data_IF_147786885032
#
_entry.id   IF_147786885032
#
_cell.length_a   1.000
_cell.length_b   1.000
_cell.length_c   1.000
_cell.angle_alpha   90.00
_cell.angle_beta   90.00
_cell.angle_gamma   90.00
#
_symmetry.space_group_name_H-M   'P 1'
#
loop_
_entity.id
_entity.type
_entity.pdbx_description
1 polymer ?
#
# COMPACT_ATOMS: atom_id res chain seq x y z
N UNK A 1 11.52 9.47 14.42
CA UNK A 1 11.44 9.22 13.55
C UNK A 1 10.25 8.04 13.60
N UNK A 2 9.75 7.07 12.76
CA UNK A 2 8.41 6.04 13.02
C UNK A 2 9.45 4.66 14.10
N UNK A 3 8.91 4.14 14.39
CA UNK A 3 9.18 3.00 15.58
C UNK A 3 9.20 2.17 14.34
N UNK A 4 10.63 0.69 14.08
CA UNK A 4 10.23 -0.22 13.05
C UNK A 4 10.22 -1.35 13.53
N UNK A 5 9.55 -1.46 14.75
CA UNK A 5 8.79 -2.69 15.05
C UNK A 5 7.17 -2.30 14.41
N UNK A 6 6.54 -1.19 14.44
CA UNK A 6 5.32 -0.87 14.63
C UNK A 6 5.07 -0.71 12.41
N UNK A 7 6.62 -0.18 11.66
CA UNK A 7 5.88 0.05 10.30
C UNK A 7 6.23 -1.24 9.60
N UNK A 8 6.78 -2.31 10.02
CA UNK A 8 6.69 -3.44 9.36
C UNK A 8 6.04 -4.22 8.89
N UNK A 9 5.16 -4.51 9.72
CA UNK A 9 3.52 -5.11 9.51
C UNK A 9 3.14 -4.28 8.82
N UNK A 10 2.47 -3.01 8.48
CA UNK A 10 2.53 -1.97 7.30
C UNK A 10 2.82 -2.26 5.74
N UNK A 11 4.39 -2.15 6.12
CA UNK A 11 4.83 -2.77 4.74
C UNK A 11 4.89 -3.96 4.10
N UNK A 12 4.59 -5.27 4.92
CA UNK A 12 4.41 -5.99 4.60
C UNK A 12 3.06 -6.08 4.03
N UNK A 13 2.03 -5.56 4.64
CA UNK A 13 0.86 -5.45 4.23
C UNK A 13 0.46 -4.67 2.75
N UNK A 14 1.28 -4.06 2.04
CA UNK A 14 1.30 -3.46 0.94
C UNK A 14 1.84 -4.63 0.11
N UNK A 15 3.04 -4.94 0.40
CA UNK A 15 3.77 -6.19 -0.60
C UNK A 15 2.51 -7.00 -0.32
N UNK A 16 1.73 -7.66 0.50
CA UNK A 16 0.74 -9.00 0.26
C UNK A 16 -0.30 -8.30 -0.55
N UNK A 17 -0.70 -6.69 -0.53
CA UNK A 17 -1.64 -6.79 -1.59
C UNK A 17 -1.08 -6.34 -2.75
N UNK A 18 0.00 -5.86 -3.30
CA UNK A 18 0.50 -5.64 -4.23
C UNK A 18 0.65 -7.07 -4.99
N UNK A 19 1.03 -8.53 -4.19
CA UNK A 19 0.93 -9.45 -4.63
C UNK A 19 0.01 -10.15 -5.33
N UNK A 20 -1.28 -9.67 -4.38
CA UNK A 20 -2.50 -10.02 -4.96
C UNK A 20 -3.53 -9.59 -6.06
N UNK A 21 -2.93 -8.58 -6.08
CA UNK A 21 -3.25 -7.79 -7.42
C UNK A 21 -2.59 -8.52 -8.87
N UNK A 22 -1.14 -8.57 -8.40
CA UNK A 22 -0.20 -9.21 -9.71
C UNK A 22 -0.70 -10.85 -10.01
N UNK A 23 -1.63 -11.69 -8.70
CA UNK A 23 -2.18 -13.04 -8.78
C UNK A 23 -3.49 -12.57 -9.69
N UNK A 24 -4.00 -11.64 -9.13
CA UNK A 24 -4.99 -11.88 -10.09
C UNK A 24 -5.21 -11.10 -11.43
N UNK A 25 -4.09 -10.56 -12.11
CA UNK A 25 -3.84 -10.04 -12.95
C UNK A 25 -3.12 -11.62 -13.75
N UNK A 26 -2.58 -12.21 -13.21
CA UNK A 26 -2.25 -13.27 -13.68
C UNK A 26 -3.44 -14.59 -14.20
N UNK A 27 -4.42 -14.96 -13.34
CA UNK A 27 -5.42 -15.21 -13.71
C UNK A 27 -6.40 -14.75 -14.27
N UNK A 28 -6.29 -13.64 -14.54
CA UNK A 28 -7.14 -12.97 -15.78
C UNK A 28 -6.50 -13.23 -17.18
N UNK A 29 -5.11 -13.09 -17.32
CA UNK A 29 -4.65 -13.56 -18.55
C UNK A 29 -4.96 -14.94 -18.93
N UNK A 30 -4.74 -15.98 -18.08
CA UNK A 30 -4.79 -17.50 -18.06
C UNK A 30 -5.81 -17.47 -18.68
N UNK A 31 -6.87 -16.58 -18.97
CA UNK A 31 -8.49 -16.98 -19.19
C UNK A 31 -9.05 -16.33 -20.49
N UNK A 32 -8.21 -14.94 -20.78
CA UNK A 32 -8.42 -14.24 -21.89
C UNK A 32 -7.16 -13.56 -22.49
N UNK A 33 -7.11 -12.04 -22.90
CA UNK A 33 -6.27 -11.97 -23.97
C UNK A 33 -5.24 -11.10 -22.98
N UNK A 34 -4.00 -11.26 -23.28
CA UNK A 34 -3.00 -10.63 -22.39
C UNK A 34 -3.29 -8.97 -23.05
N UNK A 35 -3.26 -8.13 -22.08
CA UNK A 35 -3.58 -6.43 -21.56
C UNK A 35 -2.11 -5.89 -22.60
N UNK A 36 -2.75 -5.55 -23.94
CA UNK A 36 -2.12 -4.57 -24.35
C UNK A 36 -1.85 -3.04 -23.62
N UNK A 37 -1.01 -3.32 -22.82
CA UNK A 37 -0.56 -1.95 -22.20
C UNK A 37 0.84 -1.63 -22.40
N UNK A 38 1.79 -0.84 -22.63
CA UNK A 38 2.95 -0.67 -22.44
C UNK A 38 3.40 -1.30 -20.73
N UNK A 39 4.27 -1.86 -20.87
CA UNK A 39 5.29 -2.54 -19.87
C UNK A 39 6.47 -1.45 -19.67
N UNK A 40 6.15 -0.72 -18.82
CA UNK A 40 7.90 -0.73 -18.15
C UNK A 40 8.61 -1.21 -17.91
N UNK A 41 10.06 -0.98 -17.88
CA UNK A 41 11.07 -1.88 -17.43
C UNK A 41 10.92 -1.70 -16.04
N UNK A 42 11.23 -3.28 -15.22
CA UNK A 42 11.18 -4.00 -14.25
C UNK A 42 12.33 -2.83 -13.13
N UNK A 43 12.78 -1.67 -13.82
CA UNK A 43 13.85 -0.86 -13.14
C UNK A 43 13.35 0.55 -12.64
N UNK A 44 13.01 0.27 -13.76
CA UNK A 44 12.31 1.89 -13.69
C UNK A 44 10.53 1.93 -12.37
N UNK A 45 10.09 0.85 -12.69
CA UNK A 45 9.06 0.66 -11.94
C UNK A 45 9.22 0.44 -10.30
N UNK A 46 10.27 -0.58 -10.03
CA UNK A 46 10.76 -0.37 -8.94
C UNK A 46 11.78 1.18 -8.31
N UNK A 47 12.12 1.61 -9.00
CA UNK A 47 12.78 2.80 -8.59
C UNK A 47 11.50 3.92 -8.42
N UNK A 48 9.99 4.07 -8.99
CA UNK A 48 9.07 4.68 -8.59
C UNK A 48 8.46 4.13 -7.54
N UNK A 49 8.27 2.69 -7.43
CA UNK A 49 7.84 2.18 -6.13
C UNK A 49 8.87 2.99 -4.80
N UNK A 50 10.08 2.68 -4.91
CA UNK A 50 10.58 3.06 -4.43
C UNK A 50 10.41 4.65 -3.99
N UNK A 51 10.33 5.66 -4.58
CA UNK A 51 10.31 7.00 -4.36
C UNK A 51 8.94 7.05 -3.30
N UNK A 52 7.51 6.43 -3.90
CA UNK A 52 6.31 6.54 -3.13
C UNK A 52 6.64 5.82 -1.78
N UNK A 53 6.98 5.05 -1.63
CA UNK A 53 7.45 4.10 -0.16
C UNK A 53 7.82 5.39 0.73
N UNK A 54 9.19 5.41 0.62
CA UNK A 54 9.96 6.87 1.03
C UNK A 54 8.54 8.09 1.25
N UNK A 55 8.52 8.20 0.19
CA UNK A 55 7.48 9.60 0.29
C UNK A 55 6.44 9.47 1.12
N UNK A 56 5.52 8.11 0.98
CA UNK A 56 4.78 7.59 2.47
C UNK A 56 5.08 7.36 3.82
N UNK A 57 6.45 6.99 3.62
CA UNK A 57 7.33 7.04 4.83
C UNK A 57 6.96 8.49 6.28
N UNK A 58 7.57 9.33 5.31
CA UNK A 58 7.27 11.02 5.26
C UNK A 58 6.26 11.54 5.67
N UNK A 59 5.43 11.08 4.92
CA UNK A 59 3.90 11.81 5.19
C UNK A 59 3.59 11.26 6.55
N UNK A 60 3.66 9.92 6.77
CA UNK A 60 2.99 9.08 8.00
C UNK A 60 3.36 9.79 9.10
N UNK A 61 5.11 9.50 9.32
CA UNK A 61 5.63 10.59 9.97
C UNK A 61 5.43 11.50 10.51
N UNK A 62 4.61 12.51 9.63
CA UNK A 62 4.81 13.95 9.69
C UNK A 62 3.22 13.93 10.49
N UNK A 63 2.27 13.54 9.67
CA UNK A 63 1.03 12.95 10.75
C UNK A 63 0.72 12.23 11.66
N UNK A 64 1.67 11.67 12.38
CA UNK A 64 1.84 11.27 13.53
C UNK A 64 2.48 12.30 14.43
N UNK A 65 2.82 13.38 13.94
CA UNK A 65 3.30 14.45 14.79
C UNK A 65 1.89 15.22 15.68
N UNK A 66 1.10 15.30 14.31
CA UNK A 66 -0.51 15.83 14.88
C UNK A 66 -1.45 15.20 15.48
N UNK A 67 -0.93 13.80 16.19
CA UNK A 67 -1.59 12.62 16.32
C UNK A 67 -1.96 11.61 15.33
N UNK A 68 -2.51 10.34 16.48
CA UNK A 68 -3.22 9.18 15.77
C UNK A 68 -3.77 9.26 14.81
N UNK A 69 -4.23 8.32 13.64
CA UNK A 69 -5.10 8.58 12.78
C UNK A 69 -6.29 8.40 13.69
N UNK A 70 -7.22 9.39 12.96
CA UNK A 70 -8.31 9.01 13.31
C UNK A 70 -9.71 8.51 12.73
N UNK A 71 -11.03 8.12 13.23
CA UNK A 71 -11.98 6.79 12.49
C UNK A 71 -12.09 7.58 11.09
N UNK A 72 -12.46 8.62 11.39
CA UNK A 72 -12.47 10.11 10.37
C UNK A 72 -11.84 9.88 8.93
N UNK A 73 -10.25 9.82 9.47
CA UNK A 73 -8.83 9.76 9.16
C UNK A 73 -9.15 8.23 7.70
N UNK A 74 -9.42 6.99 8.58
CA UNK A 74 -9.18 5.67 8.40
C UNK A 74 -10.59 5.76 7.36
N UNK A 75 -11.57 5.90 7.23
CA UNK A 75 -12.58 5.78 6.36
C UNK A 75 -12.51 6.70 5.23
N UNK A 76 -11.94 7.96 5.45
CA UNK A 76 -11.30 8.54 4.27
C UNK A 76 -10.60 7.87 3.65
N UNK A 77 -9.20 7.54 4.13
CA UNK A 77 -8.00 6.47 3.73
C UNK A 77 -8.53 5.44 3.06
N UNK A 78 -9.65 4.67 3.48
CA UNK A 78 -10.33 4.03 2.89
C UNK A 78 -10.89 3.81 1.18
N UNK A 79 -11.63 4.74 1.29
CA UNK A 79 -12.04 5.72 -0.05
C UNK A 79 -11.27 6.11 -0.96
N UNK A 80 -9.42 6.32 -0.79
CA UNK A 80 -8.87 6.41 -1.68
C UNK A 80 -8.11 5.37 -2.42
N UNK A 81 -8.34 3.94 -1.73
CA UNK A 81 -8.07 2.60 -2.07
C UNK A 81 -8.75 2.73 -3.84
N UNK A 82 -8.50 2.82 -4.61
CA UNK A 82 -9.26 2.44 -6.22
C UNK A 82 -8.34 1.97 -6.98
N UNK A 83 -8.03 1.03 -7.53
CA UNK A 83 -7.11 0.12 -8.03
C UNK A 83 -7.63 -1.03 -8.03
N UNK A 84 -7.57 -1.28 -10.18
CA UNK A 84 -8.52 -2.87 -10.43
C UNK A 84 -7.14 -3.66 -9.58
N UNK A 85 -8.49 -5.16 -9.33
CA UNK A 85 -8.20 -6.00 -8.74
C UNK A 85 -7.23 -6.35 -7.51
N UNK A 86 -8.01 -5.16 -6.63
CA UNK A 86 -7.84 -4.88 -5.13
C UNK A 86 -8.96 -5.30 -4.95
N UNK A 87 -8.98 -6.42 -3.75
CA UNK A 87 -10.31 -5.98 -3.06
C UNK A 87 -9.94 -5.89 -1.70
N UNK A 88 -11.55 -5.59 -1.49
CA UNK A 88 -11.44 -5.52 0.54
C UNK A 88 -10.87 -5.95 1.45
N UNK A 89 -10.68 -7.07 1.52
CA UNK A 89 -9.77 -7.83 2.54
C UNK A 89 -8.53 -7.34 2.15
N UNK A 90 -7.91 -6.86 1.36
CA UNK A 90 -6.45 -6.37 0.98
C UNK A 90 -6.51 -4.96 1.75
N UNK A 91 -7.39 -4.37 1.58
CA UNK A 91 -7.68 -2.54 1.96
C UNK A 91 -7.70 -2.79 3.12
N UNK A 92 -8.48 -4.06 3.84
CA UNK A 92 -8.88 -3.98 5.55
C UNK A 92 -7.51 -4.46 6.13
N UNK A 93 -6.87 -5.01 5.47
CA UNK A 93 -5.54 -5.90 6.02
C UNK A 93 -4.70 -4.74 6.18
N UNK A 94 -3.97 -3.50 4.66
CA UNK A 94 -3.25 -2.27 4.63
C UNK A 94 -3.46 -1.72 6.21
N UNK A 95 -4.85 -1.13 6.11
CA UNK A 95 -5.91 -0.26 6.92
C UNK A 95 -5.23 -0.42 8.41
N UNK A 96 -5.59 -1.98 8.80
CA UNK A 96 -5.52 -2.48 10.00
C UNK A 96 -4.45 -2.43 10.58
N UNK A 97 -2.87 -2.59 9.64
CA UNK A 97 -2.01 -2.73 9.82
C UNK A 97 -1.38 -1.02 9.77
N UNK A 98 -1.52 0.23 9.55
CA UNK A 98 -1.37 1.27 9.34
C UNK A 98 -2.03 2.02 10.56
N UNK A 99 -3.40 1.44 11.85
CA UNK A 99 -3.65 1.99 12.51
C UNK A 99 -2.41 1.35 13.93
N UNK A 100 -1.74 1.02 13.64
CA UNK A 100 -0.50 0.43 14.62
C UNK A 100 0.58 0.99 14.37
N UNK A 101 0.91 1.95 13.50
CA UNK A 101 2.22 2.20 13.24
C UNK A 101 1.97 3.59 14.04
N UNK A 102 3.29 3.75 14.59
CA UNK A 102 3.52 4.82 15.65
C UNK A 102 4.94 5.75 15.83
N UNK A 103 5.47 6.76 16.05
CA UNK A 103 6.50 7.15 15.93
C UNK A 103 7.47 6.82 17.50
N UNK A 104 8.65 6.33 16.70
CA UNK A 104 9.76 6.11 17.78
C UNK A 104 9.83 7.57 18.81
N UNK A 105 9.70 6.51 20.38
CA UNK A 105 9.79 7.24 21.89
C UNK A 105 10.78 7.94 21.71
#
# INVERSE_FOLDING_TARGET
GLDPHSITPFIRSLMDASKAIQYRYLAQWRTGSEPSFPIQTLSVTRQRIRQLDNQMLIIISQRLMVGSFSHDDMVWLRAQFNAPNLNESDISNVLAALSLVRRAR
#
